data_IF_394310207450
#
_entry.id   IF_394310207450
#
_cell.length_a   1.000
_cell.length_b   1.000
_cell.length_c   1.000
_cell.angle_alpha   90.00
_cell.angle_beta   90.00
_cell.angle_gamma   90.00
#
_symmetry.space_group_name_H-M   'P 1'
#
loop_
_entity.id
_entity.type
_entity.pdbx_description
1 polymer ?
#
# COMPACT_ATOMS: atom_id res chain seq x y z
N UNK A 1 -36.34 -2.83 1.91
CA UNK A 1 -35.14 -3.17 1.25
C UNK A 1 -34.32 -2.18 1.56
N UNK A 2 -32.88 -2.59 2.39
CA UNK A 2 -31.89 -1.33 2.34
C UNK A 2 -31.32 -1.21 0.91
N UNK A 3 -30.77 0.20 0.80
CA UNK A 3 -30.38 0.57 -0.52
C UNK A 3 -28.94 -0.39 -1.09
N UNK A 4 -28.72 -0.53 -1.99
CA UNK A 4 -27.74 -1.06 -2.10
C UNK A 4 -26.43 -0.15 -1.79
N UNK A 5 -25.03 -0.81 -1.66
CA UNK A 5 -24.26 -0.19 -1.32
C UNK A 5 -23.32 0.07 -3.09
N UNK A 6 -22.91 1.56 -2.91
CA UNK A 6 -22.39 1.99 -4.55
C UNK A 6 -21.18 2.07 -4.13
N UNK A 7 -19.64 2.11 -4.93
CA UNK A 7 -18.64 2.47 -5.30
C UNK A 7 -18.41 3.67 -4.12
N UNK A 8 -17.18 3.81 -3.57
CA UNK A 8 -16.79 4.80 -2.19
C UNK A 8 -15.77 5.38 -2.75
N UNK A 9 -15.70 6.25 -3.04
CA UNK A 9 -14.12 7.48 -2.91
C UNK A 9 -13.59 8.04 -1.41
N UNK A 10 -12.31 7.55 -1.34
CA UNK A 10 -11.96 8.64 -0.04
C UNK A 10 -11.40 9.74 -0.73
N UNK A 11 -11.36 10.89 -0.26
CA UNK A 11 -10.59 12.16 -0.16
C UNK A 11 -9.00 12.15 0.59
N UNK A 12 -8.16 11.97 -0.57
CA UNK A 12 -6.56 11.76 0.03
C UNK A 12 -6.38 12.80 0.71
N UNK A 13 -4.78 12.09 1.23
CA UNK A 13 -4.16 13.18 2.16
C UNK A 13 -2.80 13.11 1.86
N UNK A 14 -1.97 14.33 2.28
CA UNK A 14 -1.13 14.45 1.22
C UNK A 14 0.02 14.82 2.77
N UNK A 15 1.24 13.84 2.79
CA UNK A 15 2.13 13.92 3.84
C UNK A 15 3.54 14.41 3.03
N UNK A 16 4.24 15.57 3.84
CA UNK A 16 5.29 15.90 3.77
C UNK A 16 6.11 14.40 4.58
N UNK A 17 7.58 14.34 3.57
CA UNK A 17 8.47 13.76 3.96
C UNK A 17 10.30 14.32 3.40
N UNK A 18 11.00 14.37 4.06
CA UNK A 18 11.95 15.05 4.22
C UNK A 18 12.82 13.98 2.85
N UNK A 19 11.94 12.81 2.31
CA UNK A 19 12.75 12.48 1.06
C UNK A 19 11.56 12.40 -0.25
N UNK A 20 10.95 12.89 0.08
CA UNK A 20 9.43 13.49 -0.58
C UNK A 20 9.98 14.00 -2.21
N UNK A 21 9.51 13.25 -3.38
CA UNK A 21 9.96 13.88 -4.82
C UNK A 21 9.09 15.08 -5.05
N UNK A 22 7.73 15.36 -4.88
CA UNK A 22 6.49 16.60 -5.18
C UNK A 22 6.44 15.85 -6.70
N UNK A 23 5.93 15.35 -7.84
CA UNK A 23 5.43 14.78 -8.36
C UNK A 23 4.02 14.49 -7.73
N UNK A 24 3.60 14.01 -6.39
CA UNK A 24 2.37 14.03 -6.30
C UNK A 24 1.42 14.99 -4.92
N UNK A 25 2.41 16.29 -5.46
CA UNK A 25 1.67 17.51 -5.03
C UNK A 25 0.57 18.08 -6.14
N UNK A 26 -0.39 18.40 -5.34
CA UNK A 26 -1.00 19.44 -5.82
C UNK A 26 -0.36 20.42 -6.29
N UNK A 27 -1.03 20.87 -7.96
CA UNK A 27 -0.74 22.17 -8.17
C UNK A 27 -0.52 23.68 -7.34
N UNK A 28 0.48 23.64 -7.20
CA UNK A 28 1.24 24.80 -6.47
C UNK A 28 1.19 24.41 -5.10
N UNK A 29 1.27 22.98 -4.99
CA UNK A 29 1.67 22.70 -3.47
C UNK A 29 2.89 22.65 -2.77
N UNK A 30 3.20 21.74 -1.96
CA UNK A 30 4.58 21.74 -1.52
C UNK A 30 5.37 20.56 -2.21
N UNK A 31 6.42 21.02 -2.46
CA UNK A 31 7.09 20.11 -3.48
C UNK A 31 8.37 18.91 -2.73
N UNK A 32 8.32 18.57 -1.31
CA UNK A 32 8.14 17.26 -0.78
C UNK A 32 6.88 16.60 -0.34
N UNK A 33 5.66 16.51 -0.95
CA UNK A 33 4.68 15.27 -0.61
C UNK A 33 5.81 13.74 -0.84
N UNK A 34 5.86 12.95 -0.40
CA UNK A 34 6.23 12.05 -0.56
C UNK A 34 5.12 10.58 -0.01
N UNK A 35 4.26 11.21 0.60
CA UNK A 35 3.71 10.03 0.45
C UNK A 35 1.96 10.86 0.36
N UNK A 36 0.80 10.29 -0.46
CA UNK A 36 -0.58 10.66 -0.45
C UNK A 36 -1.27 9.11 -0.48
N UNK A 37 -1.74 9.06 0.73
CA UNK A 37 -2.76 8.11 1.50
C UNK A 37 -4.46 8.03 1.03
N UNK A 38 -4.51 7.28 0.05
CA UNK A 38 -5.62 6.82 -1.01
C UNK A 38 -6.61 6.25 -0.05
N UNK A 39 -6.40 5.36 0.97
CA UNK A 39 -7.73 4.81 1.49
C UNK A 39 -6.91 4.41 2.86
N UNK A 40 -7.33 5.30 3.86
CA UNK A 40 -6.53 5.04 5.43
C UNK A 40 -7.51 4.86 6.46
N UNK A 41 -7.66 3.87 7.25
CA UNK A 41 -8.68 3.97 8.67
C UNK A 41 -7.58 3.58 10.02
N UNK A 42 -6.53 4.32 9.89
CA UNK A 42 -5.42 4.79 10.83
C UNK A 42 -6.00 5.69 11.64
N UNK A 43 -6.01 5.59 12.70
CA UNK A 43 -6.59 6.29 13.57
C UNK A 43 -5.88 7.74 13.94
N UNK A 44 -6.62 8.83 14.28
CA UNK A 44 -5.94 10.30 13.76
C UNK A 44 -5.67 10.54 12.24
N UNK A 45 -5.66 10.04 11.30
CA UNK A 45 -4.93 9.54 9.85
C UNK A 45 -6.24 9.29 8.63
N UNK A 46 -7.51 9.60 9.17
CA UNK A 46 -8.30 8.28 8.74
C UNK A 46 -8.63 9.04 7.43
N UNK A 47 -8.72 8.90 5.87
CA UNK A 47 -9.21 9.64 4.67
C UNK A 47 -10.55 9.13 4.76
N UNK A 48 -11.17 10.79 4.69
CA UNK A 48 -12.90 11.05 5.02
C UNK A 48 -13.56 10.01 3.71
N UNK A 49 -14.43 9.40 3.69
CA UNK A 49 -15.61 9.52 2.13
C UNK A 49 -16.21 9.92 1.53
N UNK A 50 -16.01 10.53 0.42
CA UNK A 50 -16.94 11.28 -0.41
C UNK A 50 -18.47 10.53 -1.11
N UNK A 51 -19.12 11.81 -1.62
CA UNK A 51 -20.66 11.31 -1.96
C UNK A 51 -21.88 11.19 -0.44
N UNK A 52 -23.24 11.67 -0.85
CA UNK A 52 -24.00 11.94 -0.84
C UNK A 52 -24.26 10.76 1.10
N UNK A 53 -23.90 9.40 0.34
CA UNK A 53 -24.49 8.36 1.09
C UNK A 53 -23.31 7.94 2.53
N UNK A 54 -22.19 9.18 2.52
CA UNK A 54 -20.77 8.39 2.94
C UNK A 54 -20.13 9.82 3.35
N UNK A 55 -20.67 10.71 2.75
CA UNK A 55 -20.06 12.25 3.54
C UNK A 55 -19.16 12.26 4.21
N UNK A 56 -17.82 12.42 4.66
CA UNK A 56 -17.20 12.56 6.00
C UNK A 56 -17.35 11.37 6.89
N UNK A 57 -17.69 10.30 6.32
CA UNK A 57 -17.75 8.95 7.39
C UNK A 57 -16.39 8.49 7.01
N UNK A 58 -15.82 7.55 8.09
CA UNK A 58 -14.38 7.20 8.52
C UNK A 58 -14.22 5.74 7.66
N UNK A 59 -13.81 4.66 7.45
CA UNK A 59 -13.51 3.39 6.92
C UNK A 59 -14.58 2.59 8.07
N UNK A 60 -13.93 2.71 9.05
CA UNK A 60 -14.03 2.46 10.23
C UNK A 60 -15.60 1.91 10.72
N UNK A 61 -16.04 3.39 10.50
CA UNK A 61 -17.55 3.65 10.86
C UNK A 61 -18.56 2.88 9.49
N UNK A 62 -17.98 2.60 8.43
CA UNK A 62 -19.07 2.57 7.02
C UNK A 62 -18.65 0.87 7.86
N UNK A 63 -17.72 0.48 8.09
CA UNK A 63 -17.28 -1.26 8.38
C UNK A 63 -18.36 -1.59 9.45
N UNK A 64 -18.35 -0.79 10.75
CA UNK A 64 -19.32 -1.25 11.72
C UNK A 64 -20.88 -0.80 11.38
N UNK A 65 -21.02 -0.32 10.33
CA UNK A 65 -22.21 0.00 9.92
C UNK A 65 -22.82 -0.89 8.97
N UNK A 66 -22.18 -1.75 7.79
CA UNK A 66 -22.25 -2.26 6.66
C UNK A 66 -21.51 -3.45 6.88
N UNK A 67 -20.36 -3.92 7.55
CA UNK A 67 -19.72 -5.21 7.90
C UNK A 67 -19.54 -5.82 6.75
N UNK A 68 -19.77 -7.40 6.32
CA UNK A 68 -19.49 -8.28 5.56
C UNK A 68 -20.56 -7.35 4.06
N UNK A 69 -21.52 -6.69 4.09
CA UNK A 69 -21.94 -5.84 2.97
C UNK A 69 -21.03 -5.26 2.28
N UNK A 70 -20.19 -4.79 2.98
CA UNK A 70 -18.78 -3.68 2.59
C UNK A 70 -17.78 -4.76 2.18
N UNK A 71 -17.17 -5.41 3.44
CA UNK A 71 -15.66 -6.34 3.22
C UNK A 71 -16.15 -7.44 2.26
N UNK A 72 -16.80 -8.19 2.26
CA UNK A 72 -17.37 -9.70 2.12
C UNK A 72 -17.79 -10.41 3.17
N UNK A 73 -17.90 -12.00 2.58
CA UNK A 73 -18.62 -12.97 3.36
C UNK A 73 -17.27 -13.14 4.38
N UNK A 74 -17.54 -13.21 5.69
CA UNK A 74 -16.77 -13.30 6.99
C UNK A 74 -15.52 -12.75 6.82
N UNK A 75 -15.37 -11.41 6.48
CA UNK A 75 -14.05 -10.57 6.41
C UNK A 75 -14.48 -9.58 7.82
N UNK A 76 -15.64 -9.34 8.02
CA UNK A 76 -15.54 -8.17 9.52
C UNK A 76 -15.36 -8.79 10.37
N UNK A 77 -15.37 -10.33 10.97
CA UNK A 77 -14.74 -11.53 11.95
C UNK A 77 -13.58 -11.52 11.44
N UNK A 78 -13.19 -11.74 10.78
CA UNK A 78 -11.55 -11.60 10.47
C UNK A 78 -10.61 -10.54 10.76
N UNK A 79 -11.00 -9.66 10.17
CA UNK A 79 -10.83 -7.80 10.69
C UNK A 79 -11.07 -7.01 11.58
N UNK A 80 -11.23 -8.12 12.50
CA UNK A 80 -12.01 -7.64 13.80
C UNK A 80 -12.70 -5.86 14.05
N UNK A 81 -13.56 -6.22 12.98
CA UNK A 81 -14.40 -4.70 12.74
C UNK A 81 -13.81 -3.50 12.31
N UNK A 82 -12.69 -3.78 12.09
CA UNK A 82 -11.94 -2.09 11.32
C UNK A 82 -11.78 -2.64 9.70
N UNK A 83 -11.49 -1.26 9.32
CA UNK A 83 -11.23 -1.67 7.87
C UNK A 83 -9.32 -2.06 7.84
N UNK A 84 -8.98 -3.30 7.09
CA UNK A 84 -8.00 -4.00 7.36
C UNK A 84 -6.88 -3.63 6.37
N UNK A 85 -6.76 -2.67 5.43
CA UNK A 85 -5.81 -1.88 4.60
C UNK A 85 -5.80 -0.77 4.33
N UNK A 86 -4.25 -0.16 4.64
CA UNK A 86 -3.95 1.51 4.13
C UNK A 86 -3.17 1.87 2.94
N UNK A 87 -3.90 1.98 1.71
CA UNK A 87 -3.17 2.81 0.70
C UNK A 87 -2.52 3.87 0.37
N UNK A 88 -1.34 3.66 -0.32
CA UNK A 88 -0.99 4.94 -0.12
C UNK A 88 -0.03 5.23 -1.86
N UNK A 89 0.17 6.57 -2.22
CA UNK A 89 1.39 6.48 -3.41
C UNK A 89 2.26 7.15 -2.34
N UNK A 90 3.49 6.53 -3.10
CA UNK A 90 4.95 7.10 -2.52
C UNK A 90 5.16 7.74 -3.46
N UNK A 91 6.13 8.77 -3.41
CA UNK A 91 7.20 9.39 -4.62
C UNK A 91 8.57 9.76 -3.89
N UNK A 92 9.52 9.15 -4.13
CA UNK A 92 10.82 8.91 -3.23
C UNK A 92 11.65 9.49 -4.43
N UNK A 93 12.14 10.65 -3.67
CA UNK A 93 13.62 11.57 -4.20
C UNK A 93 14.86 11.52 -3.90
N UNK A 94 14.23 10.99 -2.17
CA UNK A 94 15.77 10.32 -1.82
C UNK A 94 15.37 8.32 -1.06
N UNK A 95 16.22 8.03 -0.62
CA UNK A 95 16.33 6.93 -0.10
C UNK A 95 15.03 6.91 0.97
N UNK A 96 15.04 6.20 1.31
CA UNK A 96 13.77 5.75 2.42
C UNK A 96 14.89 5.41 3.73
N UNK A 97 14.57 5.53 4.48
CA UNK A 97 15.02 5.07 5.92
C UNK A 97 15.23 2.92 6.00
N UNK A 98 16.12 2.35 6.22
CA UNK A 98 16.28 1.30 6.18
C UNK A 98 15.74 1.17 7.45
N UNK A 99 14.37 0.04 7.26
CA UNK A 99 13.24 -0.13 8.09
C UNK A 99 13.45 -1.86 7.99
N UNK A 100 12.34 -2.27 9.21
CA UNK A 100 11.80 -3.51 9.23
C UNK A 100 10.34 -3.14 10.20
N UNK A 101 9.17 -4.20 9.49
CA UNK A 101 8.18 -3.77 10.18
C UNK A 101 7.70 -5.29 11.20
N UNK A 102 7.32 -4.88 12.54
CA UNK A 102 6.57 -6.18 13.11
C UNK A 102 5.50 -7.32 12.25
N UNK A 103 5.16 -8.10 12.98
CA UNK A 103 4.07 -9.22 12.11
C UNK A 103 2.64 -8.14 12.62
N UNK A 104 1.78 -8.44 11.53
CA UNK A 104 0.28 -7.95 11.55
C UNK A 104 -0.39 -8.47 13.27
N UNK A 105 -0.09 -9.59 13.50
CA UNK A 105 -0.30 -9.57 15.06
C UNK A 105 0.16 -9.21 16.52
N UNK A 106 1.34 -8.58 16.14
CA UNK A 106 2.33 -7.50 16.83
C UNK A 106 1.83 -5.86 16.43
N UNK A 107 1.13 -6.14 15.49
CA UNK A 107 0.73 -4.35 15.37
C UNK A 107 1.43 -4.00 14.00
N UNK A 108 1.56 -4.71 13.31
CA UNK A 108 2.88 -4.41 12.66
C UNK A 108 1.79 -4.42 11.08
N UNK A 109 2.83 -4.90 10.06
CA UNK A 109 2.27 -5.26 8.30
C UNK A 109 2.99 -5.75 7.39
N UNK A 110 2.39 -6.39 6.87
CA UNK A 110 2.84 -7.12 5.27
C UNK A 110 2.19 -6.13 4.37
N UNK A 111 3.14 -5.66 3.57
CA UNK A 111 3.45 -4.99 2.33
C UNK A 111 3.41 -5.29 1.18
N UNK A 112 2.63 -4.91 0.52
CA UNK A 112 3.06 -5.20 -1.38
C UNK A 112 3.11 -3.85 -2.17
N UNK A 113 4.47 -3.50 -2.56
CA UNK A 113 4.94 -2.17 -3.72
C UNK A 113 4.59 -2.52 -5.29
N UNK A 114 3.61 -1.84 -5.52
CA UNK A 114 3.61 -1.98 -7.37
C UNK A 114 4.76 -0.42 -7.68
N UNK A 115 5.45 -0.71 -8.84
CA UNK A 115 6.16 0.15 -9.45
C UNK A 115 5.71 0.86 -10.20
N UNK A 116 5.46 2.10 -10.19
CA UNK A 116 4.64 3.03 -11.17
C UNK A 116 5.84 4.05 -12.16
N UNK A 117 6.56 4.24 -11.64
CA UNK A 117 7.78 4.70 -12.31
C UNK A 117 9.22 4.67 -11.40
N UNK A 118 10.40 4.62 -12.42
CA UNK A 118 11.83 4.53 -11.57
C UNK A 118 12.70 5.28 -12.31
N UNK A 119 13.49 5.88 -11.87
CA UNK A 119 14.72 6.03 -12.51
C UNK A 119 15.44 4.95 -12.87
N UNK A 120 16.76 5.05 -14.06
CA UNK A 120 17.86 3.86 -14.13
C UNK A 120 18.39 3.57 -13.22
N UNK A 121 18.34 4.52 -11.20
CA UNK A 121 19.45 3.81 -10.77
C UNK A 121 18.15 3.34 -9.02
N UNK A 122 17.61 3.44 -9.85
CA UNK A 122 16.10 3.40 -8.55
C UNK A 122 16.42 1.59 -8.57
N UNK A 123 16.42 1.19 -7.23
CA UNK A 123 16.52 0.42 -6.18
C UNK A 123 15.72 0.34 -5.18
N UNK A 124 15.91 -1.40 -4.58
CA UNK A 124 15.15 -1.82 -3.25
C UNK A 124 16.36 -2.23 -3.04
N UNK A 125 15.99 -2.50 -1.56
CA UNK A 125 16.68 -3.05 -0.80
C UNK A 125 16.16 -3.86 -0.30
N UNK A 126 16.34 -5.35 0.04
CA UNK A 126 15.86 -6.65 0.37
C UNK A 126 16.46 -7.89 0.73
N UNK A 127 16.54 -7.06 2.42
CA UNK A 127 16.99 -7.74 3.37
C UNK A 127 19.08 -7.91 3.41
N UNK A 128 19.44 -8.58 4.38
CA UNK A 128 21.16 -9.00 4.26
C UNK A 128 21.93 -9.38 3.18
N UNK A 129 23.08 -9.40 2.54
CA UNK A 129 23.72 -10.48 1.50
C UNK A 129 23.87 -11.72 2.53
N UNK A 130 23.88 -11.62 3.40
CA UNK A 130 24.01 -13.07 4.44
C UNK A 130 23.82 -12.91 5.66
N UNK A 131 23.36 -14.61 5.42
CA UNK A 131 22.72 -14.15 7.37
C UNK A 131 23.64 -13.83 8.45
N UNK A 132 23.28 -13.38 9.45
CA UNK A 132 24.41 -12.86 10.73
C UNK A 132 23.40 -13.17 12.01
N UNK A 133 23.97 -12.93 13.32
CA UNK A 133 22.82 -12.85 14.20
C UNK A 133 23.02 -11.77 14.91
N UNK A 134 21.85 -11.65 15.49
CA UNK A 134 21.27 -9.98 16.17
C UNK A 134 22.67 -9.42 16.64
N UNK A 135 23.48 -9.71 17.56
CA UNK A 135 24.67 -9.34 18.29
C UNK A 135 25.73 -8.91 16.55
N UNK A 136 26.10 -9.49 15.62
CA UNK A 136 26.74 -9.32 14.98
C UNK A 136 26.03 -7.98 13.37
N UNK A 137 24.65 -8.28 13.64
CA UNK A 137 23.99 -7.03 13.33
C UNK A 137 24.21 -5.83 14.57
N UNK A 138 23.90 -5.87 15.26
CA UNK A 138 24.00 -4.79 16.63
C UNK A 138 25.62 -4.06 16.16
N UNK A 139 26.62 -5.30 16.06
CA UNK A 139 28.15 -4.49 15.71
C UNK A 139 28.53 -3.42 14.76
N UNK A 140 28.04 -4.31 13.69
CA UNK A 140 27.82 -3.44 12.47
C UNK A 140 27.03 -2.23 12.28
N UNK A 141 25.96 -2.33 12.50
CA UNK A 141 25.20 -0.84 12.82
C UNK A 141 26.04 0.14 13.61
N UNK A 142 26.74 -0.27 15.08
CA UNK A 142 27.45 0.71 16.15
C UNK A 142 28.29 1.26 15.32
N UNK A 143 29.04 0.53 14.14
CA UNK A 143 30.54 0.95 13.22
C UNK A 143 30.03 1.63 12.04
N UNK A 144 28.80 1.57 12.15
CA UNK A 144 28.14 2.46 10.46
C UNK A 144 28.49 1.69 9.50
N UNK A 145 28.38 0.38 9.61
CA UNK A 145 29.05 -0.52 8.65
C UNK A 145 27.82 -1.03 7.81
N UNK A 146 26.73 -0.67 8.09
CA UNK A 146 25.14 -1.26 8.03
C UNK A 146 24.87 -1.47 6.22
N UNK A 147 25.32 -0.21 5.42
CA UNK A 147 25.24 -0.12 4.09
C UNK A 147 26.15 -1.36 3.20
N UNK A 148 26.82 -1.76 3.44
CA UNK A 148 27.94 -2.72 2.90
C UNK A 148 27.53 -4.22 3.26
N UNK A 149 26.32 -4.50 4.01
CA UNK A 149 25.53 -5.61 4.24
C UNK A 149 24.11 -5.60 3.57
N UNK A 150 23.54 -5.11 3.13
CA UNK A 150 22.66 -4.59 2.33
C UNK A 150 22.56 -5.15 1.14
N UNK A 151 21.31 -5.94 0.54
CA UNK A 151 21.13 -6.43 -0.23
C UNK A 151 20.45 -5.26 -1.11
N UNK A 152 21.29 -4.75 -2.66
CA UNK A 152 19.69 -3.97 -2.92
C UNK A 152 19.81 -4.69 -4.51
N UNK A 153 18.66 -4.40 -5.00
CA UNK A 153 18.29 -5.08 -6.66
C UNK A 153 17.78 -3.90 -7.12
N UNK A 154 18.15 -3.57 -8.25
CA UNK A 154 17.39 -2.75 -9.39
C UNK A 154 15.95 -3.24 -9.60
N UNK A 155 15.20 -1.57 -9.98
CA UNK A 155 13.78 -2.24 -10.08
C UNK A 155 13.25 -1.24 -11.05
N UNK A 156 11.81 -1.52 -11.48
CA UNK A 156 11.41 -1.23 -12.85
C UNK A 156 9.63 -0.92 -13.05
N UNK A 157 9.41 -0.10 -13.89
CA UNK A 157 8.08 0.60 -13.57
C UNK A 157 7.40 -1.34 -14.08
N UNK A 158 5.99 -1.46 -13.34
CA UNK A 158 5.12 -2.21 -13.71
C UNK A 158 5.61 -3.95 -12.73
N UNK A 159 6.84 -3.86 -12.07
CA UNK A 159 6.82 -4.77 -11.35
C UNK A 159 6.54 -4.32 -9.61
N UNK A 160 5.95 -5.71 -8.89
CA UNK A 160 5.11 -5.41 -8.07
C UNK A 160 6.18 -6.84 -7.11
N UNK A 161 6.61 -5.97 -5.65
CA UNK A 161 7.52 -6.96 -5.05
C UNK A 161 6.47 -7.15 -3.49
N UNK A 162 6.41 -8.23 -2.78
CA UNK A 162 6.03 -8.25 -1.32
C UNK A 162 7.23 -8.17 -0.50
N UNK A 163 6.47 -7.45 0.48
CA UNK A 163 7.62 -7.51 1.80
C UNK A 163 7.04 -8.09 3.23
N UNK A 164 7.20 -8.88 3.51
CA UNK A 164 6.39 -9.60 4.66
C UNK A 164 7.34 -9.17 5.66
N UNK A 165 6.50 -8.87 6.42
CA UNK A 165 6.83 -8.64 7.75
C UNK A 165 8.09 -9.42 8.18
N UNK A 166 9.26 -8.77 8.89
CA UNK A 166 10.41 -9.06 9.60
C UNK A 166 11.31 -8.86 8.12
N UNK A 167 11.09 -8.66 7.39
CA UNK A 167 11.62 -8.73 6.27
C UNK A 167 12.82 -6.99 6.58
N UNK A 168 13.89 -6.77 6.29
CA UNK A 168 14.67 -5.29 6.14
C UNK A 168 14.63 -5.43 5.01
N UNK A 169 14.22 -3.56 4.94
CA UNK A 169 14.07 -3.38 3.64
C UNK A 169 14.31 -1.89 3.34
N UNK A 170 14.42 -1.51 2.41
CA UNK A 170 14.44 0.33 2.28
C UNK A 170 14.07 0.71 0.42
N UNK A 171 13.17 1.47 0.16
CA UNK A 171 13.09 2.45 -0.86
C UNK A 171 14.19 3.06 -1.52
N UNK A 172 14.88 2.53 -2.76
CA UNK A 172 15.49 3.47 -3.03
C UNK A 172 15.56 4.81 -3.87
N UNK A 173 16.09 5.96 -4.20
CA UNK A 173 15.76 7.05 -4.76
C UNK A 173 15.00 6.91 -5.83
N UNK A 174 14.56 7.58 -6.55
CA UNK A 174 13.81 7.95 -8.05
C UNK A 174 12.68 6.62 -8.65
N UNK A 175 11.83 6.44 -7.28
CA UNK A 175 11.18 5.63 -7.75
C UNK A 175 9.56 5.97 -7.02
N UNK A 176 8.40 6.24 -8.04
CA UNK A 176 7.33 5.94 -7.42
C UNK A 176 6.34 4.98 -7.55
N UNK A 177 5.46 4.66 -6.93
CA UNK A 177 5.12 3.36 -6.60
C UNK A 177 3.50 3.53 -5.80
N UNK A 178 2.39 2.48 -5.86
CA UNK A 178 1.66 2.03 -5.15
C UNK A 178 2.01 1.04 -3.66
N UNK A 179 1.94 1.93 -2.63
CA UNK A 179 2.06 0.94 -1.44
C UNK A 179 0.33 -0.03 -1.16
N UNK A 180 0.44 -0.72 -1.18
CA UNK A 180 -0.49 -1.77 -0.25
C UNK A 180 -0.69 -2.58 0.84
N UNK A 181 -1.11 -2.41 2.37
CA UNK A 181 -0.61 -2.52 3.27
C UNK A 181 -1.60 -2.88 4.32
N UNK A 182 -1.27 -3.96 5.27
CA UNK A 182 -1.82 -4.13 6.64
C UNK A 182 -2.08 -2.34 7.34
N UNK A 183 -3.33 -2.30 7.57
CA UNK A 183 -3.97 -0.76 8.98
C UNK A 183 -2.91 -0.32 9.89
N UNK A 184 -1.51 -0.44 9.57
CA UNK A 184 -0.50 -0.10 10.17
C UNK A 184 0.65 0.96 10.49
N UNK A 185 1.02 1.94 11.15
CA UNK A 185 2.29 2.99 10.51
C UNK A 185 3.59 2.63 11.27
N UNK A 186 3.82 1.37 11.94
CA UNK A 186 4.55 0.37 13.12
C UNK A 186 5.84 0.67 12.13
N UNK A 187 6.66 0.88 12.41
CA UNK A 187 7.91 1.14 11.68
C UNK A 187 9.34 1.30 12.46
N UNK A 188 10.20 0.63 12.45
CA UNK A 188 11.27 0.56 13.21
C UNK A 188 12.93 0.48 12.49
N UNK A 189 13.15 1.61 12.51
CA UNK A 189 14.10 2.17 11.69
C UNK A 189 15.44 1.49 12.10
N UNK A 190 16.31 0.85 11.31
CA UNK A 190 17.76 0.61 11.35
C UNK A 190 19.12 1.74 11.30
N UNK A 191 18.53 2.52 10.11
CA UNK A 191 19.19 3.34 9.78
C UNK A 191 18.62 4.37 8.67
N UNK A 192 18.79 6.10 9.20
CA UNK A 192 18.59 6.90 8.80
C UNK A 192 19.35 8.06 7.79
N UNK A 193 20.68 7.24 6.94
CA UNK A 193 21.72 8.67 6.21
C UNK A 193 22.06 9.31 7.16
N UNK A 194 21.62 9.60 8.92
CA UNK A 194 22.31 10.36 9.97
C UNK A 194 21.23 12.03 9.19
N UNK A 195 20.30 11.72 8.52
CA UNK A 195 19.63 13.21 8.03
C UNK A 195 18.85 13.51 8.64
N UNK A 196 18.38 14.90 9.37
CA UNK A 196 17.59 15.56 10.18
C UNK A 196 16.40 16.05 8.95
N UNK A 197 15.57 16.43 9.91
CA UNK A 197 14.21 16.85 9.50
C UNK A 197 14.11 18.82 9.27
N UNK A 198 13.37 19.16 8.70
CA UNK A 198 13.19 20.34 8.58
C UNK A 198 13.47 21.31 9.80
N UNK A 199 13.31 21.12 11.12
CA UNK A 199 13.61 21.52 12.42
C UNK A 199 15.06 20.93 13.03
N UNK A 200 15.97 20.18 12.48
CA UNK A 200 17.22 19.71 12.61
C UNK A 200 17.30 18.65 13.67
N UNK A 201 16.41 18.10 13.56
CA UNK A 201 16.14 16.82 14.27
C UNK A 201 16.67 15.97 13.56
N UNK A 202 16.65 14.92 14.16
CA UNK A 202 17.02 12.58 13.54
C UNK A 202 16.20 12.44 13.61
N UNK A 203 15.54 11.90 13.11
CA UNK A 203 14.45 10.81 13.90
C UNK A 203 14.81 9.56 14.45
N UNK A 204 14.23 9.19 15.08
CA UNK A 204 14.77 7.84 15.82
C UNK A 204 14.73 6.64 15.50
N UNK A 205 15.40 6.04 15.88
CA UNK A 205 16.29 4.77 15.61
C UNK A 205 15.69 3.43 16.48
N UNK A 206 15.13 2.47 16.08
CA UNK A 206 14.63 1.39 16.49
C UNK A 206 15.32 0.16 16.64
N UNK A 207 16.31 0.24 17.67
CA UNK A 207 17.70 -1.02 16.90
C UNK A 207 17.09 -2.29 17.86
N UNK A 208 16.56 -2.04 19.05
CA UNK A 208 16.61 -3.40 19.88
C UNK A 208 15.09 -3.85 19.38
N UNK A 209 14.44 -3.13 18.61
CA UNK A 209 12.79 -3.68 18.28
C UNK A 209 13.08 -4.13 16.85
N UNK A 210 13.57 -3.67 15.98
CA UNK A 210 14.34 -4.37 14.67
C UNK A 210 15.08 -5.37 14.79
N UNK A 211 16.08 -5.61 15.92
CA UNK A 211 17.28 -6.45 16.08
C UNK A 211 16.00 -7.79 16.50
N UNK A 212 15.17 -7.53 17.11
CA UNK A 212 13.54 -8.83 17.50
C UNK A 212 13.02 -9.12 16.25
N UNK A 213 12.78 -8.17 15.42
CA UNK A 213 11.83 -8.45 14.63
C UNK A 213 12.38 -9.17 13.15
N UNK A 214 13.79 -8.51 12.57
CA UNK A 214 13.78 -8.63 11.91
C UNK A 214 14.19 -9.98 11.29
N UNK A 215 14.31 -10.49 10.06
CA UNK A 215 15.17 -11.40 9.56
C UNK A 215 16.30 -11.49 9.19
N UNK A 216 17.11 -12.16 9.84
CA UNK A 216 18.71 -11.64 9.91
C UNK A 216 19.47 -12.66 8.86
N UNK A 217 18.79 -12.15 7.30
CA UNK A 217 19.46 -12.61 6.14
C UNK A 217 18.94 -12.04 4.93
N UNK A 218 19.34 -12.77 3.87
CA UNK A 218 18.65 -12.50 2.25
C UNK A 218 17.54 -12.77 2.52
N UNK A 219 16.39 -11.90 1.84
CA UNK A 219 15.41 -12.17 1.52
C UNK A 219 14.90 -12.14 -0.17
N UNK A 220 14.89 -13.61 -0.33
CA UNK A 220 14.28 -13.91 -1.87
C UNK A 220 12.93 -13.62 -2.21
N UNK A 221 12.70 -13.13 -3.49
CA UNK A 221 11.65 -13.19 -4.16
C UNK A 221 10.65 -13.86 -4.81
N UNK A 222 9.59 -14.45 -4.32
CA UNK A 222 8.94 -15.87 -5.18
C UNK A 222 8.81 -15.08 -6.44
N UNK A 223 8.20 -14.48 -6.69
CA UNK A 223 7.75 -13.51 -8.00
C UNK A 223 7.85 -11.70 -7.81
N UNK A 224 8.28 -11.41 -9.24
CA UNK A 224 7.98 -10.13 -9.35
C UNK A 224 6.88 -9.28 -10.55
N UNK A 225 5.88 -9.88 -10.35
CA UNK A 225 4.83 -10.44 -11.08
C UNK A 225 3.32 -10.41 -10.43
N UNK A 226 2.46 -9.66 -11.44
CA UNK A 226 1.04 -9.94 -10.43
C UNK A 226 0.47 -11.13 -10.97
N UNK A 227 -0.55 -11.75 -10.54
CA UNK A 227 -1.40 -11.35 -8.75
C UNK A 227 0.14 -11.74 -8.07
N UNK A 228 -0.27 -11.11 -6.75
CA UNK A 228 1.28 -11.05 -5.89
C UNK A 228 0.07 -10.74 -4.73
N UNK A 229 0.31 -11.63 -3.54
CA UNK A 229 -0.27 -11.52 -2.24
C UNK A 229 0.63 -11.68 -1.05
N UNK A 230 -0.16 -11.30 -0.06
CA UNK A 230 0.35 -12.02 1.38
C UNK A 230 -0.66 -12.93 1.92
N UNK A 231 -0.90 -13.11 3.48
CA UNK A 231 -1.99 -13.91 4.30
C UNK A 231 -3.28 -13.13 4.48
N UNK A 232 -3.01 -11.44 4.55
CA UNK A 232 -4.64 -10.83 4.04
C UNK A 232 -4.86 -9.99 3.02
N UNK A 233 -4.07 -10.09 1.87
CA UNK A 233 -4.80 -9.57 0.63
C UNK A 233 -3.87 -9.88 -0.42
N UNK A 234 -4.58 -9.81 -1.60
CA UNK A 234 -4.07 -10.14 -2.85
C UNK A 234 -3.86 -8.74 -3.83
N UNK A 235 -2.82 -8.50 -4.82
CA UNK A 235 -3.11 -7.55 -5.71
C UNK A 235 -3.06 -8.45 -7.28
N UNK A 236 -4.03 -7.65 -7.83
CA UNK A 236 -3.80 -8.30 -9.31
C UNK A 236 -3.52 -7.13 -10.88
N UNK A 237 -3.64 -6.98 -11.89
CA UNK A 237 -3.47 -6.31 -12.50
C UNK A 237 -5.12 -6.28 -13.29
N UNK A 238 -5.75 -4.99 -13.86
CA UNK A 238 -6.75 -5.18 -14.24
C UNK A 238 -6.57 -4.02 -15.95
N UNK A 239 -6.61 -4.66 -16.32
CA UNK A 239 -6.15 -3.74 -18.27
C UNK A 239 -7.77 -3.62 -18.85
N UNK A 240 -8.27 -2.91 -19.16
CA UNK A 240 -9.26 -2.19 -19.95
C UNK A 240 -8.64 -2.11 -21.63
N UNK A 241 -9.09 -2.41 -22.49
CA UNK A 241 -9.00 -2.13 -23.92
C UNK A 241 -10.42 -1.94 -24.36
N UNK A 242 -10.57 -1.01 -25.59
CA UNK A 242 -11.81 -0.52 -26.37
C UNK A 242 -12.83 -1.91 -26.62
N UNK A 243 -11.78 -2.43 -26.64
CA UNK A 243 -12.88 -4.16 -27.13
C UNK A 243 -12.94 -5.23 -26.06
N UNK A 244 -12.36 -4.84 -24.97
CA UNK A 244 -12.48 -5.74 -24.11
C UNK A 244 -13.38 -5.76 -22.89
N UNK A 245 -14.83 -5.77 -22.54
CA UNK A 245 -15.27 -6.02 -21.34
C UNK A 245 -14.70 -7.16 -20.27
N UNK A 246 -13.94 -6.22 -19.12
CA UNK A 246 -13.79 -7.29 -17.72
C UNK A 246 -14.80 -7.01 -17.24
N UNK A 247 -15.25 -8.03 -16.29
CA UNK A 247 -15.83 -8.01 -15.15
C UNK A 247 -15.25 -8.08 -13.76
N UNK A 248 -15.70 -7.34 -12.73
CA UNK A 248 -14.96 -7.61 -11.62
C UNK A 248 -15.56 -8.24 -10.37
N UNK A 249 -15.41 -9.31 -10.18
CA UNK A 249 -16.18 -10.29 -8.99
C UNK A 249 -15.19 -10.85 -7.97
N UNK A 250 -15.83 -10.94 -6.90
CA UNK A 250 -15.21 -11.33 -5.84
C UNK A 250 -15.94 -12.66 -4.65
N UNK A 251 -16.87 -13.35 -5.76
CA UNK A 251 -18.08 -13.85 -5.47
C UNK A 251 -18.34 -13.91 -4.09
N UNK A 252 -18.72 -12.51 -3.51
CA UNK A 252 -19.20 -11.90 -2.29
C UNK A 252 -18.60 -12.34 -1.23
N UNK A 253 -16.95 -12.67 -1.65
CA UNK A 253 -15.86 -13.04 -0.60
C UNK A 253 -15.19 -12.20 -0.17
N UNK A 254 -14.83 -10.88 -0.79
CA UNK A 254 -13.98 -9.26 -0.94
C UNK A 254 -14.99 -8.34 -1.34
N UNK A 255 -14.51 -7.38 -0.76
CA UNK A 255 -14.45 -6.20 -1.43
C UNK A 255 -13.24 -5.94 -2.53
N UNK A 256 -13.43 -5.07 -3.24
CA UNK A 256 -12.29 -5.33 -4.55
C UNK A 256 -12.01 -3.44 -4.37
N UNK A 257 -10.53 -3.33 -3.92
CA UNK A 257 -10.03 -1.69 -4.22
C UNK A 257 -9.44 -1.89 -5.11
N UNK A 258 -9.39 -0.59 -6.30
CA UNK A 258 -8.90 -0.38 -7.52
C UNK A 258 -8.21 0.73 -7.33
N UNK A 259 -6.85 1.13 -7.72
CA UNK A 259 -6.09 2.07 -7.81
C UNK A 259 -5.62 2.73 -9.14
N UNK A 260 -5.81 3.58 -9.76
CA UNK A 260 -5.76 4.03 -11.22
C UNK A 260 -4.06 4.38 -11.07
N UNK A 261 -3.50 2.85 -12.53
CA UNK A 261 -2.22 3.12 -12.93
C UNK A 261 -1.87 3.74 -14.38
N UNK A 262 -2.82 4.08 -15.18
CA UNK A 262 -2.69 4.65 -16.36
C UNK A 262 -3.95 4.60 -17.02
N UNK A 263 -3.84 5.48 -18.16
CA UNK A 263 -5.32 5.87 -18.74
C UNK A 263 -6.35 5.91 -17.65
N UNK A 264 -7.88 5.83 -18.41
CA UNK A 264 -8.99 6.06 -17.44
C UNK A 264 -10.03 4.75 -17.67
N UNK A 265 -10.06 4.68 -16.59
CA UNK A 265 -11.00 3.71 -16.49
C UNK A 265 -12.40 4.08 -16.13
N UNK A 266 -13.88 3.22 -16.63
CA UNK A 266 -14.76 3.25 -16.51
C UNK A 266 -15.88 2.18 -16.46
N UNK A 267 -16.15 2.29 -14.98
CA UNK A 267 -16.84 1.20 -14.32
C UNK A 267 -18.73 1.66 -14.43
N UNK A 268 -19.58 0.70 -14.34
CA UNK A 268 -20.62 0.35 -14.52
C UNK A 268 -21.22 -1.03 -13.51
N UNK A 269 -22.52 -0.67 -13.03
CA UNK A 269 -22.46 -1.54 -12.18
C UNK A 269 -24.07 -1.84 -12.86
N UNK A 270 -25.48 -2.68 -12.39
CA UNK A 270 -26.51 -2.99 -12.91
C UNK A 270 -27.50 -1.87 -12.81
N UNK A 271 -27.34 -0.54 -12.52
CA UNK A 271 -27.68 0.70 -12.90
C UNK A 271 -26.65 1.30 -13.52
N UNK A 272 -27.73 2.57 -14.40
CA UNK A 272 -27.40 3.77 -15.40
C UNK A 272 -26.02 4.55 -14.67
N UNK A 273 -25.80 4.46 -13.03
CA UNK A 273 -23.92 4.98 -12.83
C UNK A 273 -23.06 4.82 -13.15
N UNK A 274 -22.19 5.32 -13.31
CA UNK A 274 -20.94 5.43 -13.88
C UNK A 274 -19.81 5.71 -13.18
N UNK A 275 -18.92 5.48 -12.76
CA UNK A 275 -17.57 6.02 -12.02
C UNK A 275 -16.30 5.30 -12.69
N UNK A 276 -15.79 7.07 -12.91
CA UNK A 276 -14.40 7.21 -13.74
C UNK A 276 -13.46 6.66 -12.52
N UNK A 277 -12.50 6.16 -12.86
CA UNK A 277 -11.00 5.44 -12.19
C UNK A 277 -9.84 6.47 -13.09
N UNK A 278 -8.79 7.54 -12.50
CA UNK A 278 -8.01 7.89 -13.36
C UNK A 278 -7.00 7.30 -12.56
N UNK A 279 -5.92 7.87 -12.97
CA UNK A 279 -4.37 7.44 -12.50
C UNK A 279 -4.03 8.27 -11.12
N UNK A 280 -3.96 7.63 -10.10
CA UNK A 280 -3.57 7.95 -8.66
C UNK A 280 -4.57 8.28 -8.05
N UNK A 281 -5.80 7.72 -8.76
CA UNK A 281 -7.35 7.54 -7.92
C UNK A 281 -7.60 6.52 -7.44
N UNK A 282 -7.79 6.02 -6.25
CA UNK A 282 -8.74 4.98 -5.60
C UNK A 282 -10.44 5.09 -5.62
N UNK A 283 -10.67 3.89 -5.73
CA UNK A 283 -12.18 3.16 -5.93
C UNK A 283 -12.56 2.07 -5.23
N UNK A 284 -13.08 2.28 -3.89
CA UNK A 284 -13.53 1.06 -2.83
C UNK A 284 -14.59 0.72 -3.50
N UNK A 285 -14.99 -0.96 -4.18
CA UNK A 285 -16.29 -1.69 -4.19
C UNK A 285 -16.49 -2.67 -3.38
N UNK A 286 -17.91 -1.92 -2.59
CA UNK A 286 -17.94 -2.71 -1.61
C UNK A 286 -18.57 -4.22 -1.97
N UNK A 287 -18.37 -5.22 -1.27
CA UNK A 287 -18.50 -6.81 -1.84
C UNK A 287 -20.22 -7.05 -2.45
N UNK A 288 -21.10 -6.22 -1.32
CA UNK A 288 -22.33 -6.43 -2.23
C UNK A 288 -22.56 -5.36 -3.68
N UNK A 289 -21.71 -4.37 -4.08
CA UNK A 289 -22.01 -3.66 -5.43
C UNK A 289 -21.49 -4.90 -5.91
N UNK A 290 -20.30 -5.53 -6.02
CA UNK A 290 -19.99 -6.75 -7.19
C UNK A 290 -21.25 -7.66 -7.63
N UNK A 291 -21.10 -8.22 -8.97
CA UNK A 291 -20.32 -7.71 -9.84
C UNK A 291 -20.58 -6.42 -10.23
N UNK A 292 -19.23 -5.84 -10.80
CA UNK A 292 -19.11 -4.99 -11.76
C UNK A 292 -18.55 -4.80 -13.10
N UNK A 293 -18.92 -3.96 -13.96
CA UNK A 293 -18.25 -3.71 -15.40
C UNK A 293 -17.32 -2.94 -15.65
N UNK A 294 -15.98 -3.23 -16.16
CA UNK A 294 -14.67 -2.15 -17.06
C UNK A 294 -15.54 -1.92 -18.42
N UNK A 295 -16.65 -0.77 -18.42
CA UNK A 295 -17.42 -0.64 -19.42
C UNK A 295 -17.01 -0.12 -20.42
N UNK A 296 -15.83 0.47 -20.53
CA UNK A 296 -15.14 1.28 -22.06
C UNK A 296 -13.86 1.87 -21.02
N UNK A 297 -12.96 2.42 -21.62
CA UNK A 297 -11.35 3.13 -21.55
C UNK A 297 -10.31 2.31 -22.10
N UNK A 298 -8.99 3.27 -21.71
CA UNK A 298 -8.15 2.37 -22.44
C UNK A 298 -7.18 2.67 -21.38
N UNK A 299 -6.64 1.95 -20.25
CA UNK A 299 -5.70 2.02 -19.10
C UNK A 299 -5.76 0.53 -18.32
N UNK A 300 -5.19 1.01 -16.93
CA UNK A 300 -4.67 -0.03 -16.25
C UNK A 300 -4.86 0.22 -14.54
N UNK A 301 -5.29 -0.71 -14.07
CA UNK A 301 -5.63 -0.19 -12.63
C UNK A 301 -4.93 -1.31 -11.63
N UNK A 302 -4.35 -1.35 -10.39
CA UNK A 302 -4.54 -2.32 -9.19
C UNK A 302 -5.28 -3.03 -8.69
N UNK A 303 -5.63 -3.74 -8.98
CA UNK A 303 -7.04 -4.46 -7.98
C UNK A 303 -6.51 -5.17 -6.87
N UNK A 304 -7.02 -4.88 -5.55
CA UNK A 304 -7.02 -5.67 -4.11
C UNK A 304 -7.99 -5.58 -3.78
N UNK A 305 -7.92 -7.56 -3.33
CA UNK A 305 -9.00 -8.18 -2.54
C UNK A 305 -8.02 -8.60 -1.28
N UNK A 306 -9.23 -8.82 -0.81
CA UNK A 306 -9.14 -9.54 0.79
C UNK A 306 -8.75 -10.93 0.70
N UNK A 307 -7.75 -11.87 0.92
CA UNK A 307 -7.63 -13.25 0.87
C UNK A 307 -8.86 -13.76 1.84
N UNK A 308 -9.53 -14.94 1.28
CA UNK A 308 -10.77 -15.63 1.84
C UNK A 308 -10.68 -15.92 3.40
N UNK A 309 -11.65 -15.40 4.00
CA UNK A 309 -11.70 -15.76 5.69
C UNK A 309 -11.71 -17.53 5.12
N UNK A 310 -11.11 -17.83 5.97
CA UNK A 310 -10.59 -19.32 6.07
C UNK A 310 -12.24 -19.91 6.72
N UNK A 311 -12.81 -21.10 6.11
CA UNK A 311 -14.04 -21.61 6.62
C UNK A 311 -14.32 -22.46 7.62
#
# INVERSE_FOLDING_TARGET
>A
MSRKLTPIRCTPQYYHKIWGGGHLAPTGGDKQIGEVWLLSALAGQETPTEGADYEGASLDALVARYGDRLLGRGQTARCGGAFPLLIKLLDAAADLSVQVHPSPEEGGKDEIWYFLETEPTSRICLGLTEPMSADALRSVIERAALMHYLHWEPVRPGEAIALPAGTIHALGAGSMLIEVQDTSDTTYRLYDYDRVDDGGARRTLHIEEALRTATLGPHRLDSRQLPLGTSHFVCHEVTATPDSLQTITTDGTSCAILVGISGSLLLSGDDTEQWQLAPHEALLLPAETLPMQVARGEGKALMITLTPAER
#
